data_IF_527892546045
#
_entry.id   IF_527892546045
#
_cell.length_a   1.000
_cell.length_b   1.000
_cell.length_c   1.000
_cell.angle_alpha   90.00
_cell.angle_beta   90.00
_cell.angle_gamma   90.00
#
_symmetry.space_group_name_H-M   'P 1'
#
loop_
_entity.id
_entity.type
_entity.pdbx_description
1 polymer ?
#
# COMPACT_ATOMS: atom_id res chain seq x y z
N UNK A 1 -8.13 3.04 -5.55
CA UNK A 1 -8.44 1.86 -5.54
C UNK A 1 -7.84 0.56 -5.72
N UNK A 2 -8.72 -0.74 -4.70
CA UNK A 2 -8.28 -1.77 -4.12
C UNK A 2 -8.02 -2.99 -5.63
N UNK A 3 -6.93 -3.75 -5.23
CA UNK A 3 -7.12 -4.79 -5.89
C UNK A 3 -8.58 -5.73 -5.83
N UNK A 4 -9.18 -6.40 -6.24
CA UNK A 4 -10.20 -7.15 -6.05
C UNK A 4 -9.54 -8.64 -6.32
N UNK A 5 -10.45 -9.78 -6.26
CA UNK A 5 -10.21 -10.81 -5.25
C UNK A 5 -9.39 -11.91 -6.60
N UNK A 6 -9.51 -11.66 -8.09
CA UNK A 6 -8.54 -11.88 -8.93
C UNK A 6 -6.82 -11.68 -9.02
N UNK A 7 -7.11 -10.49 -8.82
CA UNK A 7 -5.56 -9.58 -8.84
C UNK A 7 -4.86 -10.16 -7.46
N UNK A 8 -5.68 -10.24 -6.27
CA UNK A 8 -4.81 -11.03 -4.91
C UNK A 8 -4.14 -12.33 -5.10
N UNK A 9 -5.28 -12.84 -5.90
CA UNK A 9 -4.97 -14.52 -6.35
C UNK A 9 -3.84 -14.32 -7.30
N UNK A 10 -3.64 -13.54 -8.34
CA UNK A 10 -2.67 -13.70 -9.21
C UNK A 10 -1.53 -12.93 -8.10
N UNK A 11 -1.32 -12.30 -7.69
CA UNK A 11 -0.25 -11.35 -6.77
C UNK A 11 0.13 -12.90 -5.45
N UNK A 12 -0.48 -13.23 -4.82
CA UNK A 12 0.05 -14.03 -3.80
C UNK A 12 -0.08 -15.42 -3.76
N UNK A 13 -0.77 -16.17 -5.05
CA UNK A 13 -1.00 -17.23 -5.78
C UNK A 13 -1.97 -18.25 -4.40
N UNK A 14 -2.97 -17.46 -3.52
CA UNK A 14 -3.73 -17.97 -2.50
C UNK A 14 -5.20 -17.61 -2.63
N UNK A 15 -6.01 -18.40 -2.32
CA UNK A 15 -7.47 -18.32 -2.26
C UNK A 15 -7.49 -17.51 -0.99
N UNK A 16 -7.45 -18.37 0.16
CA UNK A 16 -8.17 -17.77 1.72
C UNK A 16 -7.32 -16.32 1.88
N UNK A 17 -7.99 -15.65 2.68
CA UNK A 17 -7.45 -14.20 3.04
C UNK A 17 -6.46 -14.28 4.14
N UNK A 18 -6.46 -15.06 4.92
CA UNK A 18 -5.38 -15.61 6.30
C UNK A 18 -3.56 -15.76 5.26
N UNK A 19 -3.89 -16.42 3.75
CA UNK A 19 -2.56 -17.37 3.04
C UNK A 19 -2.53 -16.09 2.32
N UNK A 20 -3.60 -15.22 2.07
CA UNK A 20 -3.28 -14.10 1.24
C UNK A 20 -2.40 -12.59 2.39
N UNK A 21 -2.84 -12.65 3.57
CA UNK A 21 -1.89 -11.77 4.25
C UNK A 21 -0.87 -12.34 4.88
N UNK A 22 -0.59 -13.40 5.18
CA UNK A 22 0.91 -14.36 4.97
C UNK A 22 1.67 -13.61 4.19
N UNK A 23 1.42 -14.12 3.09
CA UNK A 23 2.31 -13.64 1.54
C UNK A 23 2.33 -12.51 1.62
N UNK A 24 1.27 -11.54 2.13
CA UNK A 24 1.82 -10.09 1.57
C UNK A 24 2.48 -9.36 2.93
N UNK A 25 2.28 -9.83 3.86
CA UNK A 25 3.68 -9.50 4.65
C UNK A 25 4.75 -10.02 4.51
N UNK A 26 4.79 -11.26 4.34
CA UNK A 26 6.18 -11.71 3.79
C UNK A 26 7.19 -10.92 2.26
N UNK A 27 6.07 -10.50 1.12
CA UNK A 27 6.16 -9.71 0.31
C UNK A 27 6.57 -8.00 0.52
N UNK A 28 6.25 -7.63 1.97
CA UNK A 28 6.76 -6.71 2.51
C UNK A 28 5.32 -5.47 2.48
N UNK A 29 4.05 -5.82 1.72
CA UNK A 29 2.82 -5.17 0.83
C UNK A 29 2.42 -4.94 2.22
N UNK A 30 1.91 -3.59 2.19
CA UNK A 30 0.81 -3.01 3.29
C UNK A 30 -0.36 -3.19 2.71
N UNK A 31 -1.30 -3.87 3.98
CA UNK A 31 -2.36 -4.15 3.62
C UNK A 31 -3.23 -3.30 4.70
N UNK A 32 -4.87 -3.61 4.52
CA UNK A 32 -5.97 -3.49 5.64
C UNK A 32 -6.37 -5.01 5.74
N UNK A 33 -7.25 -5.27 6.98
CA UNK A 33 -8.60 -6.33 6.69
C UNK A 33 -9.82 -5.35 6.95
N UNK A 34 -10.85 -5.76 6.45
CA UNK A 34 -12.11 -5.20 6.09
C UNK A 34 -12.75 -6.20 7.27
N UNK A 35 -13.68 -5.22 7.52
CA UNK A 35 -14.84 -5.73 8.62
C UNK A 35 -15.31 -7.24 8.66
N UNK A 36 -15.47 -7.68 7.47
CA UNK A 36 -15.66 -9.26 6.53
C UNK A 36 -14.63 -9.89 6.92
N UNK A 37 -13.57 -9.08 6.84
CA UNK A 37 -12.15 -10.61 6.99
C UNK A 37 -11.33 -10.11 5.48
N UNK A 38 -11.73 -9.63 4.60
CA UNK A 38 -11.07 -9.58 3.51
C UNK A 38 -10.12 -8.56 3.16
N UNK A 39 -9.27 -9.02 2.62
CA UNK A 39 -7.87 -8.30 2.61
C UNK A 39 -7.94 -7.06 1.37
N UNK A 40 -7.61 -6.24 1.74
CA UNK A 40 -7.43 -4.87 1.38
C UNK A 40 -6.43 -4.17 0.86
N UNK A 41 -5.81 -4.13 -0.50
CA UNK A 41 -4.34 -3.45 -1.09
C UNK A 41 -4.89 -2.43 -1.83
N UNK A 42 -4.21 -1.67 -1.50
CA UNK A 42 -4.12 -0.44 -2.89
C UNK A 42 -2.99 -0.85 -3.76
N UNK A 43 -4.32 -0.68 -5.03
CA UNK A 43 -3.41 -0.56 -6.57
C UNK A 43 -1.80 0.19 -6.62
N UNK A 44 -1.75 1.22 -6.47
CA UNK A 44 -0.90 2.36 -6.32
C UNK A 44 0.48 1.72 -5.52
N UNK A 45 -0.18 0.77 -4.29
CA UNK A 45 1.17 0.08 -3.50
C UNK A 45 2.03 -0.90 -4.45
N UNK A 46 0.86 -1.75 -5.20
CA UNK A 46 1.73 -2.71 -6.13
C UNK A 46 2.80 -1.85 -7.15
N UNK A 47 1.74 -0.64 -7.63
CA UNK A 47 2.53 0.01 -8.95
C UNK A 47 3.40 0.20 -8.76
N UNK A 48 4.02 1.31 -7.39
CA UNK A 48 4.98 1.65 -6.65
C UNK A 48 5.89 0.72 -5.90
N UNK A 49 6.24 -0.21 -6.06
CA UNK A 49 7.07 -2.06 -5.61
C UNK A 49 7.43 -2.25 -7.01
N UNK A 50 6.58 -2.00 -7.98
CA UNK A 50 7.16 -2.71 -9.15
C UNK A 50 7.62 -1.97 -10.38
N UNK A 51 7.72 -0.14 -9.91
CA UNK A 51 7.90 0.67 -10.68
C UNK A 51 9.33 0.80 -10.45
N UNK A 52 10.55 0.87 -11.66
CA UNK A 52 11.77 1.14 -11.39
C UNK A 52 12.03 2.67 -10.80
N UNK A 53 11.47 3.34 -10.50
CA UNK A 53 11.11 4.53 -10.24
C UNK A 53 11.21 5.03 -8.58
N UNK A 54 12.37 5.33 -7.88
CA UNK A 54 11.96 5.30 -6.65
C UNK A 54 11.19 6.24 -6.13
N UNK A 55 10.22 6.21 -5.04
CA UNK A 55 8.77 7.34 -5.00
C UNK A 55 9.96 8.73 -4.64
N UNK A 56 9.31 9.77 -5.55
CA UNK A 56 9.57 10.89 -5.54
C UNK A 56 8.59 11.46 -4.59
N UNK A 57 8.63 11.21 -2.92
CA UNK A 57 7.87 11.96 -1.69
C UNK A 57 8.18 13.62 -2.32
N UNK A 58 7.51 14.09 -2.06
CA UNK A 58 7.64 15.97 -2.13
C UNK A 58 8.28 15.94 -0.76
N UNK A 59 9.84 16.28 -0.79
CA UNK A 59 9.95 16.46 0.47
C UNK A 59 8.92 18.02 1.00
N UNK A 60 8.16 17.66 2.33
CA UNK A 60 7.72 19.33 2.84
C UNK A 60 9.11 19.80 3.26
N UNK A 61 9.14 20.94 2.30
CA UNK A 61 9.88 21.82 2.61
C UNK A 61 8.82 22.60 4.11
N UNK A 62 9.28 22.44 5.27
CA UNK A 62 8.40 23.36 6.47
C UNK A 62 9.33 24.54 5.92
N UNK A 63 8.20 25.54 5.78
CA UNK A 63 8.16 26.88 5.48
C UNK A 63 7.78 27.36 6.64
N UNK A 64 8.81 27.82 7.66
CA UNK A 64 7.82 28.30 8.76
C UNK A 64 8.00 30.03 8.50
N UNK A 65 7.03 30.56 8.19
CA UNK A 65 6.14 31.36 8.30
C UNK A 65 6.66 32.43 9.78
N UNK A 66 7.77 33.57 9.31
CA UNK A 66 8.19 34.43 10.37
C UNK A 66 7.66 35.88 10.45
N UNK A 67 6.62 35.84 9.92
CA UNK A 67 6.30 37.37 9.55
C UNK A 67 4.67 37.60 11.03
N UNK A 68 4.32 37.10 11.79
CA UNK A 68 3.78 37.03 12.95
C UNK A 68 4.70 37.43 14.13
N UNK A 69 6.38 37.39 14.08
CA UNK A 69 7.08 37.71 15.39
C UNK A 69 6.89 39.36 15.23
N UNK A 70 6.29 40.15 15.51
CA UNK A 70 6.59 41.88 15.70
C UNK A 70 5.37 42.38 16.40
#
# INVERSE_FOLDING_TARGET
MFLNDEELFELTGKQRASSQQKALNQMGITFRVRADGKTLVLKETIHQLFSEKPPSTPKREFKMNLEKAK
#
